data_IF_008404068167
#
_entry.id   IF_008404068167
#
_cell.length_a   1.000
_cell.length_b   1.000
_cell.length_c   1.000
_cell.angle_alpha   90.00
_cell.angle_beta   90.00
_cell.angle_gamma   90.00
#
_symmetry.space_group_name_H-M   'P 1'
#
loop_
_entity.id
_entity.type
_entity.pdbx_description
1 polymer ?
#
# COMPACT_ATOMS: atom_id res chain seq x y z
N UNK A 1 19.31 1.97 -7.34
CA UNK A 1 17.78 1.27 -7.56
C UNK A 1 16.77 1.53 -6.31
N UNK A 2 15.57 1.94 -6.56
CA UNK A 2 14.49 2.42 -5.39
C UNK A 2 13.99 1.07 -5.22
N UNK A 3 13.91 1.18 -2.84
CA UNK A 3 13.31 0.21 -2.52
C UNK A 3 12.21 0.19 -2.53
N UNK A 4 11.63 -1.13 -2.25
CA UNK A 4 9.63 -1.70 -3.55
C UNK A 4 9.31 -1.23 -1.51
N UNK A 5 8.22 -0.47 -1.48
CA UNK A 5 7.27 -0.75 -0.52
C UNK A 5 6.16 -1.01 -0.88
N UNK A 6 5.38 -1.87 -0.59
CA UNK A 6 3.98 -2.49 -0.33
C UNK A 6 2.92 -1.79 1.01
N UNK A 7 2.08 -1.31 0.22
CA UNK A 7 0.69 -0.67 0.80
C UNK A 7 -0.19 -1.17 0.80
N UNK A 8 -0.95 -1.66 1.94
CA UNK A 8 -2.00 -2.33 2.29
C UNK A 8 -3.40 -2.44 3.25
N UNK A 9 -4.55 -2.96 2.83
CA UNK A 9 -5.06 -2.50 3.70
C UNK A 9 -6.32 -3.99 4.45
N UNK A 10 -5.92 -4.48 5.29
CA UNK A 10 -7.11 -6.02 5.45
C UNK A 10 -8.21 -5.76 5.90
N UNK A 11 -9.01 -6.68 5.32
CA UNK A 11 -9.92 -7.62 5.82
C UNK A 11 -11.33 -6.68 5.26
N UNK A 12 -11.91 -5.59 6.50
CA UNK A 12 -12.54 -4.70 6.20
C UNK A 12 -12.70 -3.31 6.95
N UNK A 13 -11.27 -2.97 6.83
CA UNK A 13 -10.86 -1.83 6.72
C UNK A 13 -10.93 -0.79 5.53
N UNK A 14 -11.74 0.15 5.82
CA UNK A 14 -12.13 1.14 4.95
C UNK A 14 -11.47 2.44 5.10
N UNK A 15 -10.78 2.63 6.16
CA UNK A 15 -10.04 4.14 5.94
C UNK A 15 -8.81 4.59 4.82
N UNK A 16 -9.55 5.39 4.47
CA UNK A 16 -8.68 5.68 3.19
C UNK A 16 -7.74 6.64 3.01
N UNK A 17 -7.70 7.55 3.76
CA UNK A 17 -7.03 8.77 4.06
C UNK A 17 -5.95 8.43 3.79
N UNK A 18 -5.79 7.93 4.61
CA UNK A 18 -4.18 8.07 5.27
C UNK A 18 -3.07 7.07 4.91
N UNK A 19 -3.85 5.98 4.11
CA UNK A 19 -3.03 5.25 3.63
C UNK A 19 -2.74 5.84 1.93
N UNK A 20 -3.35 6.87 1.55
CA UNK A 20 -3.22 7.34 -0.09
C UNK A 20 -2.31 8.77 0.41
N UNK A 21 -2.35 8.85 1.73
CA UNK A 21 -1.35 10.13 1.18
C UNK A 21 0.17 9.59 1.85
N UNK A 22 -0.02 8.53 2.34
CA UNK A 22 1.50 7.79 2.73
C UNK A 22 1.95 7.51 1.56
N UNK A 23 1.44 6.64 0.60
CA UNK A 23 1.54 6.03 -0.86
C UNK A 23 2.04 7.25 -1.54
N UNK A 24 1.37 8.19 -1.48
CA UNK A 24 1.76 9.22 -2.43
C UNK A 24 3.50 10.04 -1.87
N UNK A 25 3.59 10.46 -0.60
CA UNK A 25 4.67 10.70 0.21
C UNK A 25 5.69 9.99 -0.19
N UNK A 26 5.64 8.27 -0.06
CA UNK A 26 6.54 7.55 -0.64
C UNK A 26 7.21 7.61 -2.01
N UNK A 27 6.37 7.86 -2.65
CA UNK A 27 6.97 7.97 -4.01
C UNK A 27 7.80 9.16 -4.58
N UNK A 28 6.53 10.24 -3.79
CA UNK A 28 7.69 11.95 -3.93
C UNK A 28 9.26 11.23 -3.46
N UNK A 29 9.23 10.57 -2.54
CA UNK A 29 10.35 10.40 -1.86
C UNK A 29 11.33 9.69 -2.82
N UNK A 30 10.74 9.13 -4.06
CA UNK A 30 11.58 7.82 -4.86
C UNK A 30 11.19 6.35 -4.56
N UNK A 31 10.68 6.09 -3.63
CA UNK A 31 10.17 4.72 -3.58
C UNK A 31 9.42 3.92 -4.69
N UNK A 32 9.84 2.74 -5.45
CA UNK A 32 9.04 2.70 -6.00
C UNK A 32 7.29 1.85 -4.95
N UNK A 33 6.00 2.61 -4.99
CA UNK A 33 4.86 1.96 -4.21
C UNK A 33 3.95 0.92 -4.85
N UNK A 34 4.15 -0.06 -4.38
CA UNK A 34 2.82 -1.15 -4.44
C UNK A 34 1.63 -0.67 -3.60
N UNK A 35 0.40 -0.36 -4.17
CA UNK A 35 -0.54 -0.05 -3.55
C UNK A 35 -2.05 -1.28 -3.99
N UNK A 36 -2.41 -1.75 -3.20
CA UNK A 36 -3.14 -3.33 -3.18
C UNK A 36 -4.52 -2.41 -2.77
N UNK A 37 -4.86 -1.74 -3.01
CA UNK A 37 -6.48 -1.03 -2.36
C UNK A 37 -6.73 -1.48 -0.95
N UNK A 38 -7.91 -1.20 -0.97
CA UNK A 38 -8.70 -1.94 0.03
C UNK A 38 -9.18 -3.63 0.64
N UNK A 39 -10.02 -3.48 1.48
CA UNK A 39 -10.02 -4.99 1.99
C UNK A 39 -9.45 -6.06 1.40
N UNK A 40 -8.39 -6.37 1.35
CA UNK A 40 -7.30 -7.13 0.88
C UNK A 40 -7.22 -8.43 2.30
N UNK A 41 -7.17 -9.74 1.60
CA UNK A 41 -6.84 -11.08 2.32
C UNK A 41 -5.35 -11.33 2.52
N UNK A 42 -5.07 -11.53 3.89
CA UNK A 42 -3.83 -11.84 3.81
C UNK A 42 -3.06 -12.55 2.81
N UNK A 43 -3.36 -13.18 2.41
CA UNK A 43 -3.10 -14.02 1.41
C UNK A 43 -3.24 -13.76 0.18
N UNK A 44 -3.78 -12.62 -0.32
CA UNK A 44 -3.33 -11.70 -1.49
C UNK A 44 -2.37 -10.57 -1.78
N UNK A 45 -2.04 -10.04 -0.10
CA UNK A 45 -0.95 -9.05 0.39
C UNK A 45 0.47 -9.96 0.25
N UNK A 46 0.70 -11.22 0.83
CA UNK A 46 1.58 -12.50 0.85
C UNK A 46 2.32 -12.43 -1.02
N UNK A 47 0.92 -12.58 -1.56
CA UNK A 47 1.24 -13.04 -3.20
C UNK A 47 1.63 -11.81 -4.15
N UNK A 48 1.95 -10.46 -3.48
CA UNK A 48 1.99 -8.78 -4.14
C UNK A 48 3.66 -8.90 -4.00
#
# INVERSE_FOLDING_TARGET
MAERVLVTKLGLDGHDRGVKIVARILRDAGYEVIYTGLFQTPETVVAA
#
